data_IF_002071771924
#
_entry.id   IF_002071771924
#
_cell.length_a   1.000
_cell.length_b   1.000
_cell.length_c   1.000
_cell.angle_alpha   90.00
_cell.angle_beta   90.00
_cell.angle_gamma   90.00
#
_symmetry.space_group_name_H-M   'P 1'
#
loop_
_entity.id
_entity.type
_entity.pdbx_description
1 polymer ?
#
# COMPACT_ATOMS: atom_id res chain seq x y z
N UNK A 1 -7.26 16.21 -6.66
CA UNK A 1 -6.45 16.31 -7.94
C UNK A 1 -5.31 15.58 -7.17
N UNK A 2 -4.92 14.37 -7.37
CA UNK A 2 -3.91 13.09 -6.91
C UNK A 2 -2.52 14.31 -7.36
N UNK A 3 -1.26 14.79 -6.64
CA UNK A 3 -0.28 15.12 -7.16
C UNK A 3 0.39 14.29 -7.33
N UNK A 4 1.68 14.65 -8.04
CA UNK A 4 2.43 13.43 -8.25
C UNK A 4 3.47 13.07 -6.81
N UNK A 5 3.39 14.28 -5.76
CA UNK A 5 3.52 13.21 -4.39
C UNK A 5 3.19 12.39 -3.86
N UNK A 6 1.79 12.69 -4.10
CA UNK A 6 0.92 11.27 -3.22
C UNK A 6 1.14 10.27 -3.87
N UNK A 7 1.06 10.42 -5.45
CA UNK A 7 1.16 9.00 -6.06
C UNK A 7 2.58 8.43 -5.27
N UNK A 8 3.69 9.06 -5.51
CA UNK A 8 5.23 8.22 -5.13
C UNK A 8 4.89 7.94 -3.83
N UNK A 9 4.27 8.46 -2.71
CA UNK A 9 4.02 8.22 -1.38
C UNK A 9 2.99 6.71 -1.14
N UNK A 10 2.16 6.46 -1.78
CA UNK A 10 0.98 5.38 -2.03
C UNK A 10 2.31 4.54 -2.67
N UNK A 11 3.06 4.55 -3.65
CA UNK A 11 3.67 3.51 -4.16
C UNK A 11 4.46 3.12 -3.26
N UNK A 12 5.57 4.19 -2.48
CA UNK A 12 6.58 3.27 -1.49
C UNK A 12 5.73 2.52 -0.86
N UNK A 13 4.61 2.98 0.43
CA UNK A 13 4.08 2.24 0.63
C UNK A 13 3.04 0.75 0.13
N UNK A 14 3.43 0.78 -1.11
CA UNK A 14 2.86 -0.16 -1.61
C UNK A 14 4.04 -1.33 -2.05
N UNK A 15 4.94 -0.52 -2.19
CA UNK A 15 6.06 -1.54 -2.15
C UNK A 15 6.30 -1.78 -0.80
N UNK A 16 6.66 -1.42 0.56
CA UNK A 16 6.53 -1.70 1.44
C UNK A 16 6.43 -2.68 1.64
N UNK A 17 4.24 -2.77 1.36
CA UNK A 17 3.72 -3.81 1.79
C UNK A 17 3.91 -5.24 1.02
N UNK A 18 4.83 -4.63 0.04
CA UNK A 18 5.55 -6.24 -0.72
C UNK A 18 6.27 -7.09 -0.09
N UNK A 19 7.42 -6.11 0.61
CA UNK A 19 8.82 -6.41 1.14
C UNK A 19 8.15 -7.11 2.84
N UNK A 20 6.74 -6.68 3.38
CA UNK A 20 6.21 -7.11 4.58
C UNK A 20 6.88 -8.90 4.83
N UNK A 21 6.73 -9.54 3.81
CA UNK A 21 7.12 -10.88 4.03
C UNK A 21 8.30 -11.26 3.86
N UNK A 22 8.77 -10.38 3.20
CA UNK A 22 10.88 -10.28 3.36
C UNK A 22 11.25 -10.65 1.71
N UNK A 23 10.49 -10.83 1.02
CA UNK A 23 10.31 -11.45 -0.49
C UNK A 23 9.59 -10.52 -1.16
N UNK A 24 9.50 -9.84 -1.88
CA UNK A 24 8.74 -9.31 -3.51
C UNK A 24 8.50 -10.75 -3.91
N UNK A 25 7.59 -10.78 -4.70
CA UNK A 25 7.32 -11.73 -6.02
C UNK A 25 7.62 -11.47 -7.19
N UNK A 26 7.75 -11.97 -8.19
CA UNK A 26 8.00 -11.29 -9.49
C UNK A 26 6.65 -11.21 -10.14
N UNK A 27 5.56 -11.66 -9.54
CA UNK A 27 4.03 -10.60 -10.41
C UNK A 27 4.28 -9.43 -9.47
N UNK A 28 4.54 -10.04 -8.15
CA UNK A 28 4.48 -8.21 -7.48
C UNK A 28 5.53 -7.14 -7.72
N UNK A 29 6.36 -7.57 -8.22
CA UNK A 29 7.57 -6.55 -8.76
C UNK A 29 7.05 -6.21 -10.29
N UNK A 30 6.69 -7.38 -10.94
CA UNK A 30 6.40 -6.59 -12.33
C UNK A 30 5.13 -5.23 -12.46
N UNK A 31 3.94 -6.01 -11.32
CA UNK A 31 2.83 -5.37 -11.34
C UNK A 31 3.01 -3.59 -10.64
N UNK A 32 4.43 -3.73 -9.42
CA UNK A 32 4.81 -2.60 -9.07
C UNK A 32 5.30 -1.55 -10.73
N UNK A 33 6.26 -2.39 -10.84
CA UNK A 33 6.91 -1.67 -12.50
C UNK A 33 5.71 -0.83 -13.38
N UNK A 34 4.51 -1.62 -13.49
CA UNK A 34 3.66 -1.51 -14.67
C UNK A 34 3.17 0.02 -14.37
N UNK A 35 2.76 0.11 -12.89
CA UNK A 35 1.65 1.32 -11.88
C UNK A 35 2.92 2.10 -11.73
N UNK A 36 3.75 1.77 -11.30
CA UNK A 36 5.33 3.35 -11.34
C UNK A 36 5.26 3.73 -12.44
N UNK A 37 5.23 3.30 -14.12
CA UNK A 37 5.24 3.87 -15.50
C UNK A 37 4.18 4.49 -15.56
N UNK A 38 2.99 3.57 -15.43
CA UNK A 38 1.59 4.07 -15.48
C UNK A 38 1.28 5.40 -15.46
N UNK A 39 1.96 5.75 -13.40
CA UNK A 39 2.39 7.02 -13.06
C UNK A 39 3.17 8.31 -13.21
N UNK A 40 4.06 7.66 -14.12
CA UNK A 40 5.53 8.38 -14.70
C UNK A 40 6.74 8.95 -13.68
N UNK A 41 6.65 7.76 -12.46
CA UNK A 41 7.42 7.61 -11.59
C UNK A 41 8.52 6.41 -11.43
N UNK A 42 8.32 5.98 -12.08
CA UNK A 42 9.56 4.48 -12.26
C UNK A 42 11.02 4.65 -12.63
N UNK A 43 10.78 6.24 -12.99
CA UNK A 43 12.70 6.86 -13.07
C UNK A 43 12.86 7.70 -12.18
N UNK A 44 11.73 7.85 -10.96
CA UNK A 44 12.16 8.42 -10.02
C UNK A 44 13.67 8.06 -8.99
N UNK A 45 14.23 8.60 -8.63
CA UNK A 45 15.57 7.61 -7.93
C UNK A 45 15.18 7.52 -6.06
N UNK A 46 13.80 7.94 -5.81
CA UNK A 46 13.37 7.42 -4.25
C UNK A 46 12.61 5.79 -4.59
N UNK A 47 11.58 5.81 -6.42
CA UNK A 47 11.11 4.96 -6.52
C UNK A 47 11.99 3.69 -7.21
N UNK A 48 12.98 3.78 -7.66
CA UNK A 48 13.61 3.12 -9.14
C UNK A 48 14.03 2.18 -7.95
N UNK A 49 15.12 2.25 -7.22
CA UNK A 49 16.03 1.60 -5.99
C UNK A 49 14.80 0.52 -5.49
N UNK A 50 13.72 0.79 -5.11
CA UNK A 50 12.72 -0.05 -4.54
C UNK A 50 12.13 -0.97 -5.42
N UNK A 51 11.57 -0.41 -6.66
CA UNK A 51 11.54 -1.48 -7.55
C UNK A 51 11.84 -2.76 -8.00
N UNK A 52 13.76 -2.32 -8.51
CA UNK A 52 14.17 -2.97 -8.95
C UNK A 52 14.93 -3.94 -7.55
N UNK A 53 14.48 -3.67 -6.32
CA UNK A 53 14.96 -4.40 -5.11
C UNK A 53 16.08 -4.46 -4.98
N UNK A 54 16.61 -3.34 -4.74
CA UNK A 54 18.16 -2.86 -4.46
C UNK A 54 18.33 -2.65 -3.62
N UNK A 55 17.07 -2.35 -2.75
CA UNK A 55 17.39 -1.77 -0.85
C UNK A 55 15.58 -2.74 -0.52
N UNK A 56 15.90 -3.50 -0.10
CA UNK A 56 15.60 -4.22 1.26
C UNK A 56 14.65 -3.38 2.39
N UNK A 57 13.41 -3.21 1.89
CA UNK A 57 12.26 -2.41 2.63
C UNK A 57 12.06 -2.64 4.19
N UNK A 58 12.22 -2.30 5.08
CA UNK A 58 11.99 -3.10 6.46
C UNK A 58 11.09 -2.28 6.58
N UNK A 59 10.05 -3.47 7.37
CA UNK A 59 8.68 -2.76 8.20
C UNK A 59 8.85 -1.08 9.10
N UNK A 60 9.71 -1.15 9.38
CA UNK A 60 10.03 -0.02 10.27
C UNK A 60 9.79 1.54 9.19
N UNK A 61 10.67 1.33 7.93
CA UNK A 61 10.47 2.40 7.04
C UNK A 61 9.50 2.10 6.25
N UNK A 62 8.72 1.07 6.35
CA UNK A 62 7.06 1.10 5.22
C UNK A 62 6.13 1.69 6.95
N UNK A 63 6.37 1.77 7.60
CA UNK A 63 5.42 2.11 9.25
C UNK A 63 6.03 3.94 8.94
N UNK A 64 7.35 4.39 8.84
CA UNK A 64 7.45 5.81 8.76
C UNK A 64 6.79 6.13 7.19
N UNK A 65 6.73 5.14 6.39
CA UNK A 65 6.26 6.14 5.22
C UNK A 65 4.64 6.13 4.91
N UNK A 66 3.85 5.40 6.46
CA UNK A 66 2.42 5.30 6.56
C UNK A 66 2.66 6.19 7.58
N UNK A 67 3.11 6.67 8.29
CA UNK A 67 2.68 7.65 9.39
C UNK A 67 3.50 9.26 8.25
N UNK A 68 4.47 9.20 7.84
CA UNK A 68 4.60 10.37 7.12
C UNK A 68 3.05 10.60 6.03
N UNK A 69 2.37 9.60 5.68
CA UNK A 69 1.40 9.83 4.81
C UNK A 69 0.14 10.31 5.97
N UNK A 70 -0.08 9.53 6.50
CA UNK A 70 -1.40 10.03 7.36
C UNK A 70 -0.95 10.89 8.74
N UNK A 71 0.06 11.66 8.85
CA UNK A 71 0.51 12.41 9.71
C UNK A 71 0.27 11.82 11.10
N UNK A 72 0.62 13.03 11.89
CA UNK A 72 1.00 12.69 13.43
C UNK A 72 -0.14 12.16 14.32
N UNK A 73 -0.76 12.26 14.18
CA UNK A 73 -2.05 11.78 14.77
C UNK A 73 -3.07 11.02 13.65
N UNK A 74 -2.89 9.73 13.09
CA UNK A 74 -3.58 9.11 11.96
C UNK A 74 -5.01 8.79 12.98
N UNK A 75 -5.94 9.08 12.39
CA UNK A 75 -7.59 8.80 12.19
C UNK A 75 -8.05 7.77 12.11
N UNK A 76 -8.96 6.12 12.26
CA UNK A 76 -8.99 5.46 11.18
C UNK A 76 -9.64 6.15 9.91
N UNK A 77 -10.53 6.98 10.05
CA UNK A 77 -10.87 7.57 8.88
C UNK A 77 -9.35 7.89 7.49
N UNK A 78 -8.34 8.50 8.25
CA UNK A 78 -7.35 8.61 7.25
C UNK A 78 -6.19 7.33 6.91
N UNK A 79 -6.69 6.32 7.63
CA UNK A 79 -6.39 4.99 7.11
C UNK A 79 -6.90 4.12 6.29
N UNK A 80 -8.32 4.77 6.42
CA UNK A 80 -9.19 4.30 5.06
C UNK A 80 -9.34 5.32 4.36
N UNK A 81 -8.69 6.56 3.67
CA UNK A 81 -8.38 7.12 2.75
C UNK A 81 -6.79 6.58 1.64
N UNK A 82 -6.38 5.88 2.86
CA UNK A 82 -5.25 5.37 2.36
C UNK A 82 -4.91 4.55 1.78
N UNK A 83 -6.07 3.11 2.18
CA UNK A 83 -6.59 1.82 1.50
C UNK A 83 -7.59 2.32 0.36
N UNK A 84 -8.12 3.37 0.50
CA UNK A 84 -8.75 3.75 -0.82
C UNK A 84 -7.97 4.28 -1.84
N UNK A 85 -7.00 5.21 -1.50
CA UNK A 85 -5.93 5.31 -3.00
C UNK A 85 -5.40 4.74 -3.13
N UNK A 86 -4.94 3.83 -2.27
CA UNK A 86 -4.18 2.53 -2.54
C UNK A 86 -5.11 1.59 -3.20
N UNK A 87 -6.00 1.12 -3.40
CA UNK A 87 -7.29 0.74 -4.39
C UNK A 87 -7.67 1.16 -5.29
N UNK A 88 -7.48 2.82 -5.45
CA UNK A 88 -8.14 2.98 -6.76
C UNK A 88 -6.67 3.28 -7.33
N UNK A 89 -5.50 3.15 -7.12
CA UNK A 89 -4.16 2.98 -7.43
C UNK A 89 -4.22 1.88 -8.02
N UNK A 90 -4.67 1.36 -8.10
CA UNK A 90 -4.93 -0.44 -8.43
C UNK A 90 -5.66 -0.85 -9.13
N UNK A 91 -6.97 -0.33 -8.70
CA UNK A 91 -8.04 -0.57 -9.53
C UNK A 91 -8.63 0.97 -10.14
N UNK A 92 -7.63 1.03 -11.96
CA UNK A 92 -8.16 1.99 -12.39
C UNK A 92 -9.37 1.84 -12.57
N UNK A 93 -10.06 0.89 -12.99
CA UNK A 93 -11.71 0.37 -13.38
C UNK A 93 -12.82 0.34 -12.58
N UNK A 94 -12.83 1.52 -11.25
CA UNK A 94 -13.63 1.96 -10.76
C UNK A 94 -14.79 0.38 -9.69
N UNK A 95 -14.21 -0.75 -10.21
CA UNK A 95 -14.56 -1.80 -9.31
C UNK A 95 -14.30 -1.90 -7.74
N UNK A 96 -14.26 -0.97 -7.34
CA UNK A 96 -13.95 -0.71 -5.10
C UNK A 96 -14.72 -0.86 -4.47
N UNK A 97 -16.03 -1.43 -4.41
CA UNK A 97 -17.48 -0.79 -4.16
C UNK A 97 -17.57 -2.03 -2.56
N UNK A 98 -17.21 -3.20 -2.93
CA UNK A 98 -17.84 -4.58 -2.11
C UNK A 98 -16.44 -4.85 -0.78
N UNK A 99 -15.17 -5.18 -1.63
CA UNK A 99 -14.25 -5.71 -0.87
C UNK A 99 -13.57 -4.47 -0.03
N UNK A 100 -13.67 -3.65 -0.04
CA UNK A 100 -12.78 -2.42 0.86
C UNK A 100 -13.98 -2.52 1.89
N UNK A 101 -15.30 -2.32 1.55
CA UNK A 101 -16.47 -1.91 3.22
C UNK A 101 -16.31 -2.90 3.90
N UNK A 102 -15.78 -4.27 3.44
CA UNK A 102 -15.57 -5.92 4.77
C UNK A 102 -13.96 -4.98 4.94
N UNK A 103 -12.92 -4.92 4.48
CA UNK A 103 -11.70 -4.50 4.97
C UNK A 103 -11.85 -3.58 6.18
N UNK A 104 -12.66 -2.53 5.45
CA UNK A 104 -12.57 -1.64 6.65
C UNK A 104 -13.85 -1.26 7.67
N UNK A 105 -14.80 -2.40 7.30
CA UNK A 105 -15.45 -3.03 8.36
C UNK A 105 -14.75 -3.42 9.94
N UNK A 106 -13.54 -4.76 9.09
CA UNK A 106 -12.69 -5.27 9.53
C UNK A 106 -11.85 -4.90 10.47
N UNK A 107 -11.37 -3.42 10.24
CA UNK A 107 -10.29 -2.30 10.49
C UNK A 107 -10.77 -1.82 11.49
N UNK A 108 -12.28 -1.45 11.41
CA UNK A 108 -13.15 -0.32 12.23
C UNK A 108 -13.09 -1.65 13.35
N UNK A 109 -14.01 -2.92 13.20
CA UNK A 109 -13.79 -4.10 14.44
C UNK A 109 -12.38 -4.22 15.13
N UNK A 110 -11.60 -3.62 14.90
CA UNK A 110 -10.16 -3.97 15.67
C UNK A 110 -9.78 -2.77 16.13
N UNK A 111 -10.46 -2.64 17.28
CA UNK A 111 -10.36 -1.88 18.40
C UNK A 111 -9.44 -1.05 19.03
N UNK A 112 -9.34 0.19 18.30
CA UNK A 112 -8.35 1.74 19.10
C UNK A 112 -7.99 1.54 20.46
N UNK A 113 -8.03 0.70 21.22
CA UNK A 113 -7.76 0.34 22.43
C UNK A 113 -6.79 -0.38 22.40
N UNK A 114 -5.87 -0.65 21.88
CA UNK A 114 -4.64 -1.51 21.59
C UNK A 114 -3.67 -0.60 21.53
N UNK A 115 -2.70 -0.88 22.59
CA UNK A 115 -1.79 0.80 23.33
C UNK A 115 -0.96 0.83 22.39
N UNK A 116 -0.48 0.11 21.39
CA UNK A 116 0.45 0.90 20.31
C UNK A 116 -0.31 0.46 18.93
N UNK A 117 0.36 2.20 18.41
CA UNK A 117 0.58 2.70 16.97
C UNK A 117 1.00 1.47 16.12
N UNK A 118 1.87 1.35 16.49
CA UNK A 118 3.11 -0.48 16.06
C UNK A 118 1.82 -1.18 15.02
N UNK A 119 0.98 -1.63 16.27
CA UNK A 119 -0.26 -2.69 16.10
C UNK A 119 -1.30 -2.42 14.84
N UNK A 120 -1.90 -1.18 15.19
CA UNK A 120 -2.56 -0.29 13.55
C UNK A 120 -2.29 -0.19 12.58
N UNK A 121 -1.07 0.31 12.76
CA UNK A 121 0.03 0.28 10.96
C UNK A 121 0.12 -0.89 10.43
N UNK A 122 0.59 -1.91 11.43
CA UNK A 122 1.01 -3.51 10.67
C UNK A 122 -0.45 -4.47 10.77
N UNK A 123 -1.55 -4.02 10.93
CA UNK A 123 -2.86 -4.60 10.59
C UNK A 123 -3.36 -4.10 9.10
N UNK A 124 -3.40 -2.05 9.31
CA UNK A 124 -3.17 -1.77 7.50
C UNK A 124 -3.01 -1.85 7.16
N UNK A 125 -1.51 -2.60 6.87
CA UNK A 125 -0.44 -3.21 5.94
C UNK A 125 -0.64 -4.20 5.66
N UNK A 126 -0.99 -5.44 6.46
CA UNK A 126 -1.48 -6.77 6.26
C UNK A 126 -2.68 -6.64 5.42
N UNK A 127 -3.50 -5.69 5.40
CA UNK A 127 -4.90 -5.21 4.92
C UNK A 127 -4.89 -5.03 3.72
N UNK A 128 -3.52 -4.42 3.07
CA UNK A 128 -3.36 -3.45 1.90
C UNK A 128 -2.38 -4.69 1.11
N UNK A 129 -1.56 -5.24 2.08
CA UNK A 129 -1.11 -6.75 1.15
C UNK A 129 -1.62 -7.88 0.42
N UNK A 130 -2.42 -7.92 1.56
CA UNK A 130 -3.74 -8.47 0.78
C UNK A 130 -4.46 -8.45 -0.12
N UNK A 131 -5.02 -7.24 -0.27
CA UNK A 131 -5.76 -6.91 -1.45
C UNK A 131 -4.63 -6.89 -2.59
N UNK A 132 -3.69 -6.41 -2.40
CA UNK A 132 -2.60 -6.34 -3.31
C UNK A 132 -2.03 -7.86 -4.48
N UNK A 133 -1.72 -8.87 -3.12
CA UNK A 133 -1.60 -9.79 -3.58
C UNK A 133 -2.85 -10.37 -4.07
N UNK A 134 -4.03 -10.62 -3.64
CA UNK A 134 -5.33 -10.82 -4.05
C UNK A 134 -5.56 -10.48 -6.03
N UNK A 135 -4.81 -9.36 -5.91
CA UNK A 135 -5.32 -8.85 -7.42
C UNK A 135 -4.09 -9.18 -8.43
N UNK A 136 -3.20 -9.19 -7.76
CA UNK A 136 -1.88 -9.83 -8.88
C UNK A 136 -2.30 -11.07 -8.97
N UNK A 137 -2.61 -11.89 -7.93
CA UNK A 137 -3.25 -13.12 -8.45
C UNK A 137 -4.25 -13.47 -9.64
N UNK A 138 -5.54 -12.43 -9.42
CA UNK A 138 -6.22 -12.30 -10.44
C UNK A 138 -5.96 -11.88 -11.68
N UNK A 139 -4.98 -11.11 -11.95
CA UNK A 139 -4.55 -10.36 -13.05
C UNK A 139 -3.53 -11.47 -13.97
N UNK A 140 -3.03 -12.23 -12.78
CA UNK A 140 -1.88 -13.65 -13.64
C UNK A 140 -2.53 -14.84 -13.57
N UNK A 141 -4.08 -15.02 -13.52
CA UNK A 141 -4.83 -16.13 -13.81
C UNK A 141 -5.60 -15.93 -15.26
N UNK A 142 -5.72 -15.49 -15.61
CA UNK A 142 -6.08 -15.66 -17.20
C UNK A 142 -5.61 -15.57 -18.40
#
# INVERSE_FOLDING_TARGET
MVTNSNVKQLLKILIGAAWIDGKVQAEEREYLYKVAKEYGVADDPEIKPLLYELKAVSADECYSWVEEYLGDRPSPEDYQRLIEALSALIYSDGLVDTEEAKLLNRLQLLDPSSPSQQSSSQKVLKAIQKIYRRWINKQFTD
#
